data_IF_369778532555
#
_entry.id   IF_369778532555
#
_cell.length_a   1.000
_cell.length_b   1.000
_cell.length_c   1.000
_cell.angle_alpha   90.00
_cell.angle_beta   90.00
_cell.angle_gamma   90.00
#
_symmetry.space_group_name_H-M   'P 1'
#
loop_
_entity.id
_entity.type
_entity.pdbx_description
1 polymer ?
#
# COMPACT_ATOMS: atom_id res chain seq x y z
N UNK A 1 -11.70 28.77 3.10
CA UNK A 1 -11.22 27.99 4.00
C UNK A 1 -9.08 27.64 3.86
N UNK A 2 -8.70 27.99 3.98
CA UNK A 2 -7.01 27.94 3.44
C UNK A 2 -6.28 26.81 3.14
N UNK A 3 -6.16 27.41 1.89
CA UNK A 3 -4.79 26.69 1.27
C UNK A 3 -4.06 25.09 1.74
N UNK A 4 -4.15 24.28 1.02
CA UNK A 4 -3.45 23.09 0.71
C UNK A 4 -2.28 23.06 -0.43
N UNK A 5 -1.53 23.90 -0.03
CA UNK A 5 -0.15 23.84 -0.96
C UNK A 5 0.38 22.73 -0.65
N UNK A 6 0.23 21.60 -1.46
CA UNK A 6 0.86 20.27 -1.30
C UNK A 6 1.90 20.24 -2.41
N UNK A 7 2.82 20.73 -1.75
CA UNK A 7 4.29 21.18 -2.34
C UNK A 7 4.71 19.67 -2.82
N UNK A 8 5.05 19.31 -3.96
CA UNK A 8 5.44 17.54 -4.18
C UNK A 8 6.89 17.81 -3.89
N UNK A 9 7.51 17.79 -2.79
CA UNK A 9 8.85 16.73 -2.80
C UNK A 9 8.59 15.89 -3.02
N UNK A 10 8.90 15.73 -4.47
CA UNK A 10 9.05 13.96 -4.93
C UNK A 10 10.58 13.64 -4.05
N UNK A 11 10.24 13.63 -2.62
CA UNK A 11 11.22 12.78 -1.86
C UNK A 11 11.40 11.08 -2.44
N UNK A 12 11.86 10.89 -3.51
CA UNK A 12 12.50 9.87 -3.86
C UNK A 12 13.22 9.02 -2.53
N UNK A 13 12.03 9.07 -1.62
CA UNK A 13 12.41 8.15 -0.35
C UNK A 13 13.47 7.48 -0.14
N UNK A 14 14.54 6.55 -0.04
CA UNK A 14 15.55 5.65 -0.14
C UNK A 14 14.77 4.34 0.77
N UNK A 15 13.82 4.64 1.71
CA UNK A 15 13.35 3.64 2.25
C UNK A 15 12.01 3.64 2.44
N UNK A 16 11.46 4.09 1.09
CA UNK A 16 9.88 4.38 0.71
C UNK A 16 9.81 3.90 -0.41
N UNK A 17 8.75 2.65 -1.07
CA UNK A 17 9.04 2.88 -2.33
C UNK A 17 7.21 3.10 -3.12
N UNK A 18 6.68 3.92 -3.64
CA UNK A 18 5.87 4.31 -4.03
C UNK A 18 5.22 3.52 -5.49
N UNK A 19 4.74 2.08 -5.18
CA UNK A 19 4.05 1.65 -6.84
C UNK A 19 2.74 2.04 -7.21
N UNK A 20 2.68 3.05 -8.54
CA UNK A 20 1.27 3.67 -8.85
C UNK A 20 0.96 2.54 -10.08
N UNK A 21 -0.55 1.51 -9.79
CA UNK A 21 -1.23 1.06 -10.73
C UNK A 21 -2.18 1.70 -11.42
N UNK A 22 -1.59 1.70 -12.86
CA UNK A 22 -2.86 2.25 -13.65
C UNK A 22 -3.53 1.97 -14.48
N UNK A 23 -5.30 1.89 -14.97
CA UNK A 23 -5.75 1.16 -16.09
C UNK A 23 -6.26 -0.42 -14.90
N UNK A 24 -6.77 -1.03 -15.70
CA UNK A 24 -7.50 -2.23 -15.25
C UNK A 24 -6.67 -3.27 -14.57
N UNK A 25 -6.34 -3.52 -13.34
CA UNK A 25 -5.65 -4.57 -12.48
C UNK A 25 -6.08 -5.98 -12.27
N UNK A 26 -5.68 -6.90 -12.79
CA UNK A 26 -5.94 -8.16 -13.70
C UNK A 26 -4.45 -8.41 -12.92
N UNK A 27 -4.70 -10.36 -13.29
CA UNK A 27 -3.98 -11.19 -12.85
C UNK A 27 -2.05 -11.16 -13.03
N UNK A 28 -2.21 -10.49 -14.90
CA UNK A 28 -0.71 -9.91 -15.36
C UNK A 28 -0.44 -9.01 -14.91
N UNK A 29 -0.79 -7.87 -14.47
CA UNK A 29 -0.63 -6.88 -13.38
C UNK A 29 -0.04 -6.90 -11.58
N UNK A 30 -0.71 -8.21 -11.26
CA UNK A 30 -0.72 -8.38 -10.27
C UNK A 30 0.31 -9.13 -9.45
N UNK A 31 1.31 -9.87 -10.86
CA UNK A 31 2.38 -11.11 -10.62
C UNK A 31 3.64 -10.06 -10.82
N UNK A 32 3.42 -8.61 -10.95
CA UNK A 32 4.40 -7.52 -11.52
C UNK A 32 4.97 -7.31 -9.96
N UNK A 33 3.88 -6.84 -9.09
CA UNK A 33 3.90 -6.46 -7.71
C UNK A 33 4.77 -7.28 -6.69
N UNK A 34 4.71 -8.59 -6.98
CA UNK A 34 5.39 -9.73 -6.39
C UNK A 34 6.90 -9.33 -6.49
N UNK A 35 7.32 -9.28 -7.37
CA UNK A 35 8.86 -9.11 -7.77
C UNK A 35 9.13 -7.89 -7.40
N UNK A 36 8.09 -6.96 -7.66
CA UNK A 36 8.66 -5.91 -6.73
C UNK A 36 9.30 -5.86 -5.14
N UNK A 37 8.38 -6.17 -4.96
CA UNK A 37 8.59 -6.66 -3.63
C UNK A 37 9.61 -7.32 -3.27
N UNK A 38 10.15 -8.18 -3.83
CA UNK A 38 11.38 -8.87 -3.59
C UNK A 38 12.54 -8.28 -3.67
N UNK A 39 12.45 -7.21 -5.23
CA UNK A 39 13.77 -6.28 -5.15
C UNK A 39 13.93 -5.30 -4.08
N UNK A 40 12.67 -4.80 -3.27
CA UNK A 40 13.46 -4.05 -1.98
C UNK A 40 13.11 -4.46 -0.94
N UNK A 41 12.59 -5.82 -0.69
CA UNK A 41 13.02 -6.48 1.06
C UNK A 41 14.01 -5.95 1.99
N UNK A 42 15.44 -6.33 1.11
CA UNK A 42 16.25 -5.95 1.13
C UNK A 42 16.79 -4.30 1.62
N UNK A 43 16.13 -3.94 0.91
CA UNK A 43 16.54 -2.10 0.75
C UNK A 43 15.83 -1.50 1.14
N UNK A 44 14.73 -1.58 1.64
CA UNK A 44 13.53 -0.29 1.78
C UNK A 44 12.45 -0.71 3.35
N UNK A 45 12.11 -0.07 3.42
CA UNK A 45 11.15 0.15 5.17
C UNK A 45 9.85 -0.22 4.92
N UNK A 46 9.48 0.11 3.49
CA UNK A 46 7.51 -0.04 3.45
C UNK A 46 7.74 0.09 1.67
N UNK A 47 6.65 -0.22 1.25
CA UNK A 47 5.88 -0.02 0.23
C UNK A 47 4.37 0.49 0.39
N UNK A 48 4.33 1.81 -0.37
CA UNK A 48 2.85 2.19 -0.69
C UNK A 48 2.65 1.20 -2.22
N UNK A 49 1.43 1.54 -1.98
CA UNK A 49 0.77 0.63 -3.60
C UNK A 49 -0.66 1.90 -4.18
N UNK A 50 -0.41 2.55 -5.17
CA UNK A 50 -1.16 3.45 -5.31
C UNK A 50 -2.23 2.93 -6.26
N UNK A 51 -3.72 2.75 -5.49
CA UNK A 51 -4.91 2.24 -6.70
C UNK A 51 -5.79 3.61 -7.39
N UNK A 52 -5.24 5.17 -7.61
CA UNK A 52 -6.40 5.85 -7.46
C UNK A 52 -6.26 5.50 -9.19
N UNK A 53 -5.79 5.46 -10.07
CA UNK A 53 -5.98 5.24 -11.53
C UNK A 53 -6.87 3.90 -11.87
N UNK A 54 -6.99 3.19 -10.60
CA UNK A 54 -8.08 1.89 -10.74
C UNK A 54 -8.69 1.62 -10.90
N UNK A 55 -9.49 1.68 -12.09
CA UNK A 55 -11.00 1.75 -12.48
C UNK A 55 -11.95 0.61 -11.85
N UNK A 56 -11.18 -0.84 -12.00
CA UNK A 56 -11.62 -2.25 -11.04
C UNK A 56 -10.51 -2.65 -11.42
N UNK A 57 -10.35 -4.04 -10.33
CA UNK A 57 -9.58 -5.29 -9.74
C UNK A 57 -10.36 -6.75 -10.29
N UNK A 58 -10.34 -7.83 -10.88
CA UNK A 58 -10.48 -9.00 -10.33
C UNK A 58 -10.29 -9.65 -8.69
N UNK A 59 -10.60 -10.97 -8.78
CA UNK A 59 -10.96 -11.48 -7.53
C UNK A 59 -9.44 -12.44 -7.73
N UNK A 60 -8.93 -12.54 -8.73
CA UNK A 60 -7.38 -12.93 -8.67
C UNK A 60 -6.43 -12.20 -8.64
N UNK A 61 -6.70 -10.78 -9.13
CA UNK A 61 -5.76 -9.36 -8.42
C UNK A 61 -5.42 -9.25 -7.38
N UNK A 62 -6.94 -9.61 -7.00
CA UNK A 62 -7.00 -9.36 -5.09
C UNK A 62 -6.35 -10.54 -4.44
N UNK A 63 -6.19 -11.88 -4.89
CA UNK A 63 -6.16 -13.23 -4.38
C UNK A 63 -4.17 -12.59 -4.19
N UNK A 64 -3.60 -12.08 -5.19
CA UNK A 64 -2.26 -12.07 -5.43
C UNK A 64 -2.11 -10.67 -4.53
N UNK A 65 -2.48 -9.94 -4.79
CA UNK A 65 -2.47 -8.48 -3.60
C UNK A 65 -2.51 -9.11 -1.84
N UNK A 66 -3.09 -10.14 -1.76
CA UNK A 66 -3.51 -10.55 -0.56
C UNK A 66 -2.23 -11.42 -0.34
N UNK A 67 -1.55 -12.64 -1.09
CA UNK A 67 -0.55 -12.87 -1.20
C UNK A 67 0.75 -12.05 -1.08
N UNK A 68 1.17 -11.08 -1.77
CA UNK A 68 2.07 -9.90 -1.35
C UNK A 68 1.71 -9.48 -0.17
N UNK A 69 0.70 -9.18 0.39
CA UNK A 69 0.50 -8.64 1.46
C UNK A 69 1.46 -9.84 2.56
N UNK A 70 0.65 -10.85 2.56
CA UNK A 70 1.61 -11.74 3.54
C UNK A 70 3.18 -11.72 3.44
N UNK A 71 3.30 -11.81 2.08
CA UNK A 71 4.93 -12.01 2.01
C UNK A 71 5.68 -10.67 2.72
N UNK A 72 4.86 -9.38 2.36
CA UNK A 72 5.62 -8.05 3.42
C UNK A 72 5.75 -8.24 4.65
N UNK A 73 4.83 -8.16 4.87
CA UNK A 73 4.07 -9.13 6.81
C UNK A 73 5.25 -9.78 7.37
N UNK A 74 5.69 -10.92 6.39
CA UNK A 74 6.71 -11.66 6.80
C UNK A 74 8.35 -11.27 6.51
N UNK A 75 8.54 -10.65 5.70
CA UNK A 75 9.76 -9.58 5.39
C UNK A 75 9.94 -8.05 6.11
N UNK A 76 9.02 -7.71 7.39
CA UNK A 76 8.97 -6.68 8.03
C UNK A 76 8.56 -5.69 7.72
N UNK A 77 8.38 -5.29 6.07
CA UNK A 77 8.02 -4.58 5.10
C UNK A 77 6.53 -3.84 5.68
N UNK A 78 6.70 -2.71 5.73
CA UNK A 78 5.07 -2.27 5.97
C UNK A 78 4.61 -2.17 4.77
N UNK A 79 3.59 -2.61 4.35
CA UNK A 79 2.41 -2.11 3.20
C UNK A 79 1.51 -1.51 3.26
N UNK A 80 1.16 -0.45 2.28
CA UNK A 80 0.13 1.00 2.68
C UNK A 80 -0.69 0.51 1.83
N UNK A 81 -1.65 0.71 1.43
CA UNK A 81 -2.75 1.13 -0.07
C UNK A 81 -3.62 2.58 0.07
N UNK A 82 -2.92 3.12 -0.98
CA UNK A 82 -3.77 4.21 -1.20
C UNK A 82 -4.62 4.35 -2.45
N UNK A 83 -5.34 5.45 -2.50
CA UNK A 83 -6.14 5.56 -4.04
C UNK A 83 -7.28 4.40 -4.09
N UNK A 84 -7.46 3.46 -3.22
CA UNK A 84 -8.05 2.45 -3.66
C UNK A 84 -10.09 3.04 -3.31
N UNK A 85 -10.70 2.79 -4.71
CA UNK A 85 -12.15 3.27 -4.25
C UNK A 85 -12.65 2.50 -4.09
N UNK A 86 -14.42 2.75 -3.24
CA UNK A 86 -14.95 1.69 -1.96
C UNK A 86 -15.12 0.43 -3.39
N UNK A 87 -15.37 0.09 -4.09
CA UNK A 87 -15.82 -1.01 -5.03
C UNK A 87 -14.30 -2.08 -5.07
N UNK A 88 -13.18 -0.93 -5.19
CA UNK A 88 -11.80 -2.02 -4.92
C UNK A 88 -11.33 -2.22 -3.22
N UNK A 89 -11.66 -1.04 -2.88
CA UNK A 89 -11.27 -1.94 -1.42
C UNK A 89 -11.98 -2.97 -0.66
N UNK A 90 -13.20 -3.35 -1.33
CA UNK A 90 -14.00 -4.39 -0.76
C UNK A 90 -13.75 -5.59 -0.76
N UNK A 91 -13.26 -5.59 -2.65
CA UNK A 91 -12.55 -6.59 -3.34
C UNK A 91 -11.32 -7.31 -2.64
N UNK A 92 -10.34 -5.90 -2.39
CA UNK A 92 -8.96 -6.37 -0.97
C UNK A 92 -9.20 -6.40 0.05
N UNK A 93 -10.57 -6.28 0.44
CA UNK A 93 -11.39 -6.57 1.94
C UNK A 93 -11.32 -8.38 2.17
N UNK A 94 -12.13 -8.69 0.95
CA UNK A 94 -12.77 -10.00 1.03
C UNK A 94 -11.78 -11.24 0.48
N UNK A 95 -10.19 -10.63 0.07
CA UNK A 95 -9.19 -11.59 -0.44
C UNK A 95 -8.12 -11.35 0.90
N UNK A 96 -8.60 -10.69 2.17
CA UNK A 96 -7.06 -10.95 2.92
C UNK A 96 -6.13 -10.09 2.91
N UNK A 97 -6.50 -8.93 2.31
CA UNK A 97 -5.34 -7.71 2.82
C UNK A 97 -5.24 -6.86 4.22
N UNK A 98 -6.66 -7.29 4.35
CA UNK A 98 -6.11 -6.82 5.93
C UNK A 98 -5.99 -8.14 7.06
N UNK A 99 -5.30 -7.66 8.41
CA UNK A 99 -4.89 -6.75 9.28
C UNK A 99 -3.43 -6.60 7.95
N UNK A 100 -2.61 -7.01 7.39
CA UNK A 100 -1.80 -7.26 6.83
C UNK A 100 -1.24 -5.56 5.71
N UNK A 101 -2.24 -5.41 5.17
CA UNK A 101 -1.94 -3.95 4.74
C UNK A 101 -2.85 -2.37 5.40
N UNK A 102 -2.11 -1.48 5.37
CA UNK A 102 -2.96 -0.11 5.99
C UNK A 102 -3.44 0.61 5.16
N UNK A 103 -4.61 0.73 5.14
CA UNK A 103 -5.41 2.02 3.82
C UNK A 103 -4.97 3.06 4.80
N UNK A 104 -4.41 4.11 3.50
CA UNK A 104 -4.75 5.97 3.74
C UNK A 104 -5.13 6.53 2.61
N UNK A 105 -5.96 7.84 2.89
CA UNK A 105 -6.38 8.73 1.66
C UNK A 105 -5.07 9.06 0.51
N UNK A 106 -4.23 9.57 1.34
CA UNK A 106 -3.25 10.28 0.50
C UNK A 106 -1.60 9.48 0.94
N UNK A 107 -1.26 9.57 0.17
CA UNK A 107 0.45 8.93 -1.17
C UNK A 107 1.48 9.68 0.63
N UNK A 108 1.09 10.72 0.75
CA UNK A 108 1.67 11.48 1.94
C UNK A 108 2.06 10.91 2.79
N UNK A 109 0.65 10.64 3.26
CA UNK A 109 -0.01 9.82 4.73
C UNK A 109 1.06 8.97 5.00
N UNK A 110 0.57 7.83 3.91
CA UNK A 110 1.27 6.63 4.50
C UNK A 110 3.09 6.63 4.03
N UNK A 111 3.66 7.49 3.86
CA UNK A 111 5.02 7.39 2.92
C UNK A 111 5.47 8.09 4.88
N UNK A 112 4.64 9.47 5.21
CA UNK A 112 4.88 10.33 6.92
C UNK A 112 4.85 8.95 7.58
N UNK A 113 3.61 7.79 8.03
CA UNK A 113 3.96 6.54 9.08
C UNK A 113 4.48 5.89 8.05
N UNK A 114 5.23 5.53 7.43
CA UNK A 114 6.40 4.78 7.33
C UNK A 114 7.79 5.52 8.04
N UNK A 115 8.02 6.90 7.91
CA UNK A 115 9.11 7.39 8.35
C UNK A 115 8.78 7.63 9.98
N UNK A 116 7.92 8.19 10.45
CA UNK A 116 7.43 8.17 11.75
C UNK A 116 6.96 7.19 12.68
N UNK A 117 6.72 6.06 11.64
CA UNK A 117 6.01 4.53 12.39
C UNK A 117 7.44 3.48 13.06
N UNK A 118 8.66 4.41 13.23
CA UNK A 118 9.75 4.01 13.85
C UNK A 118 9.42 4.53 15.70
N UNK A 119 8.15 5.52 15.80
CA UNK A 119 7.99 5.73 16.76
C UNK A 119 6.05 5.46 17.28
N UNK A 120 5.42 4.68 16.46
CA UNK A 120 4.15 5.13 16.66
C UNK A 120 3.45 3.30 16.28
N UNK A 121 4.53 2.27 16.65
CA UNK A 121 3.61 1.01 16.70
C UNK A 121 2.27 0.60 17.68
N UNK A 122 2.46 1.67 18.54
CA UNK A 122 1.85 0.98 20.18
C UNK A 122 0.43 1.44 19.99
N UNK A 123 0.02 2.65 18.71
CA UNK A 123 -1.39 3.20 18.93
C UNK A 123 -2.53 2.35 18.14
N UNK A 124 -2.03 1.67 16.78
CA UNK A 124 -3.35 1.14 15.75
C UNK A 124 -3.58 -0.51 16.25
N UNK A 125 -3.13 -0.89 17.35
CA UNK A 125 -4.00 -2.14 18.58
C UNK A 125 -5.26 -1.71 19.17
N UNK A 126 -5.22 -0.46 19.19
CA UNK A 126 -6.44 -0.22 19.89
C UNK A 126 -7.66 0.27 19.07
N UNK A 127 -8.11 -0.05 17.67
CA UNK A 127 -9.17 0.54 17.05
C UNK A 127 -9.65 -0.93 16.30
N UNK A 128 -9.01 -2.19 16.90
CA UNK A 128 -9.76 -3.10 16.83
C UNK A 128 -10.86 -3.67 17.41
N UNK A 129 -11.38 -3.12 18.36
CA UNK A 129 -12.71 -3.39 19.07
C UNK A 129 -13.64 -2.87 18.54
#
# INVERSE_FOLDING_TARGET
MRAQRSNPDCLVDRDVLVYRITGAFLFGAASAIGSVLDGIADKRKGLVVDFAAVPFLDSTAANVLGRVAAKAHRQGIRLFITGASPAVRRALLTHGVPPRARYRVAIARAVADIKGGAALSAADDMAAT
#
